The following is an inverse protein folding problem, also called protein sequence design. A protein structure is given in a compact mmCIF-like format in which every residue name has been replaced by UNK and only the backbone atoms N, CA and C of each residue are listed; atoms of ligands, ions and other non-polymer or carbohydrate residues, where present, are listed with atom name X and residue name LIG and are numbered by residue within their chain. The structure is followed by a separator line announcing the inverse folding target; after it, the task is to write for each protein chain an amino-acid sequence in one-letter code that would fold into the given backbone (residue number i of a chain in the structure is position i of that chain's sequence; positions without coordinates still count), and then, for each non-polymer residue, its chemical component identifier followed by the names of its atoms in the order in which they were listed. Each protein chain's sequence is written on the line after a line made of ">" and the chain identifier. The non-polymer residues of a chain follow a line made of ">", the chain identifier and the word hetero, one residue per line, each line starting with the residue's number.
data_IF_908526951132
#
_entry.id   IF_908526951132
#
_cell.length_a   1.000
_cell.length_b   1.000
_cell.length_c   1.000
_cell.angle_alpha   90.00
_cell.angle_beta   90.00
_cell.angle_gamma   90.00
#
_symmetry.space_group_name_H-M   'P 1'
#
loop_
_entity.id
_entity.type
_entity.pdbx_description
1 polymer ?
#
# COMPACT_ATOMS: atom_id res chain seq x y z
N UNK A 1 14.91 -41.30 4.64
CA UNK A 1 15.79 -40.26 3.80
C UNK A 1 14.91 -38.98 4.77
N UNK A 2 15.41 -38.47 5.42
CA UNK A 2 15.25 -37.04 6.48
C UNK A 2 15.50 -36.66 5.37
N UNK A 3 14.43 -35.52 5.26
CA UNK A 3 14.02 -33.66 4.65
C UNK A 3 14.47 -33.03 5.69
N UNK A 4 15.75 -33.13 5.39
CA UNK A 4 16.42 -31.79 5.39
C UNK A 4 16.00 -30.14 4.83
N UNK A 5 14.68 -29.87 4.85
CA UNK A 5 14.30 -28.31 4.84
C UNK A 5 15.28 -27.61 6.35
N UNK A 6 16.33 -27.45 5.19
CA UNK A 6 17.37 -26.18 5.91
C UNK A 6 16.65 -25.20 5.26
N UNK A 7 15.83 -24.56 6.56
CA UNK A 7 15.27 -22.93 6.11
C UNK A 7 16.25 -22.22 6.15
N UNK A 8 17.60 -21.91 4.96
CA UNK A 8 18.40 -20.91 4.67
C UNK A 8 18.00 -19.82 5.36
N UNK A 9 18.83 -19.07 6.94
CA UNK A 9 18.19 -18.21 6.79
C UNK A 9 18.03 -17.15 5.55
N UNK A 10 16.59 -16.51 5.17
CA UNK A 10 16.85 -16.15 4.47
C UNK A 10 17.53 -14.58 4.72
N UNK A 11 18.20 -14.05 3.33
CA UNK A 11 18.56 -12.89 3.55
C UNK A 11 17.79 -11.80 3.85
N UNK A 12 18.48 -10.65 5.14
CA UNK A 12 17.79 -10.01 5.54
C UNK A 12 17.87 -8.38 4.65
N UNK A 13 18.80 -8.72 3.90
CA UNK A 13 19.24 -7.50 2.72
C UNK A 13 17.83 -8.39 1.56
N UNK A 14 17.87 -9.11 1.30
CA UNK A 14 17.23 -10.04 0.09
C UNK A 14 15.94 -9.07 0.54
N UNK A 15 15.00 -9.79 1.69
CA UNK A 15 13.65 -9.36 2.22
C UNK A 15 13.43 -8.03 2.00
N UNK A 16 13.93 -7.41 2.24
CA UNK A 16 14.21 -5.81 2.55
C UNK A 16 13.90 -5.22 0.98
N UNK A 17 14.71 -5.85 0.07
CA UNK A 17 14.93 -5.13 -1.30
C UNK A 17 13.51 -5.58 -1.96
N UNK A 18 12.97 -7.19 -1.93
CA UNK A 18 12.24 -7.75 -2.10
C UNK A 18 10.42 -6.90 -2.04
N UNK A 19 10.50 -6.73 -0.86
CA UNK A 19 9.66 -6.05 0.06
C UNK A 19 9.45 -4.31 -1.16
N UNK A 20 10.32 -3.77 -0.56
CA UNK A 20 10.43 -2.50 -1.26
C UNK A 20 9.95 -2.62 -3.33
N UNK A 21 10.66 -3.68 -3.67
CA UNK A 21 9.95 -3.48 -5.24
C UNK A 21 9.04 -3.81 -5.34
N UNK A 22 8.23 -4.74 -4.51
CA UNK A 22 6.56 -5.00 -4.24
C UNK A 22 5.86 -3.64 -3.61
N UNK A 23 6.18 -2.73 -2.78
CA UNK A 23 5.58 -1.99 -2.55
C UNK A 23 6.08 -0.77 -3.57
N UNK A 24 6.66 -0.50 -4.47
CA UNK A 24 6.59 0.27 -5.79
C UNK A 24 6.22 0.28 -6.57
N UNK A 25 5.15 -1.03 -6.68
CA UNK A 25 4.10 -1.14 -7.54
C UNK A 25 2.74 -0.09 -7.10
N UNK A 26 3.05 0.25 -6.13
CA UNK A 26 2.24 1.90 -5.75
C UNK A 26 2.33 2.80 -7.24
N UNK A 27 2.82 2.84 -8.01
CA UNK A 27 3.00 3.28 -8.96
C UNK A 27 1.94 2.83 -10.20
N UNK A 28 1.59 1.83 -10.53
CA UNK A 28 0.77 0.54 -11.21
C UNK A 28 -1.03 0.84 -10.84
N UNK A 29 -0.78 0.79 -9.22
CA UNK A 29 -2.31 1.32 -8.58
C UNK A 29 -2.74 2.54 -8.88
N UNK A 30 -1.20 3.73 -8.77
CA UNK A 30 -2.40 4.97 -9.11
C UNK A 30 -3.13 5.31 -10.08
N UNK A 31 -1.92 4.74 -11.45
CA UNK A 31 -2.29 4.85 -12.58
C UNK A 31 -3.78 3.90 -13.31
N UNK A 32 -3.98 2.98 -12.46
CA UNK A 32 -5.16 2.19 -12.89
C UNK A 32 -6.40 2.85 -12.07
N UNK A 33 -6.17 3.88 -10.69
CA UNK A 33 -6.91 4.52 -9.87
C UNK A 33 -7.22 5.63 -10.64
N UNK A 34 -6.59 6.18 -12.07
CA UNK A 34 -6.61 7.16 -12.46
C UNK A 34 -7.71 7.17 -13.71
N UNK A 35 -7.69 6.37 -14.27
CA UNK A 35 -8.57 5.88 -15.57
C UNK A 35 -10.65 5.89 -15.02
N UNK A 36 -10.63 5.50 -13.61
CA UNK A 36 -12.17 5.52 -13.36
C UNK A 36 -12.48 7.19 -12.81
N UNK A 37 -11.15 7.65 -12.31
CA UNK A 37 -11.22 9.34 -11.73
C UNK A 37 -11.38 10.23 -12.87
N UNK A 38 -10.58 10.09 -14.08
CA UNK A 38 -10.58 10.81 -14.97
C UNK A 38 -12.17 10.65 -15.67
N UNK A 39 -12.78 9.55 -15.75
CA UNK A 39 -14.38 9.59 -15.89
C UNK A 39 -14.78 10.07 -15.36
N UNK A 40 -15.14 10.32 -14.36
CA UNK A 40 -15.71 10.90 -13.10
C UNK A 40 -15.70 12.49 -13.26
N UNK A 41 -14.40 13.16 -13.35
CA UNK A 41 -14.25 14.07 -13.42
C UNK A 41 -15.03 14.86 -14.95
N UNK A 42 -14.83 14.83 -16.36
CA UNK A 42 -14.85 14.93 -17.40
C UNK A 42 -16.43 14.33 -17.61
N UNK A 43 -16.89 12.58 -17.68
CA UNK A 43 -17.99 12.16 -18.13
C UNK A 43 -19.04 11.72 -17.71
N UNK A 44 -18.88 11.94 -16.28
CA UNK A 44 -19.82 10.96 -15.10
C UNK A 44 -20.91 12.03 -14.66
N UNK A 45 -22.31 11.87 -14.93
CA UNK A 45 -23.50 12.66 -14.44
C UNK A 45 -23.04 12.94 -13.02
N UNK A 46 -23.71 13.69 -12.35
CA UNK A 46 -24.30 14.33 -10.88
C UNK A 46 -24.99 13.55 -10.52
N UNK A 47 -24.37 12.22 -9.47
CA UNK A 47 -25.10 11.43 -8.54
C UNK A 47 -24.16 10.51 -8.02
N UNK A 48 -25.13 9.77 -6.71
CA UNK A 48 -24.31 9.00 -5.57
C UNK A 48 -23.29 8.38 -6.68
N UNK A 49 -23.29 7.80 -7.80
CA UNK A 49 -22.34 6.75 -8.11
C UNK A 49 -20.98 7.74 -8.65
N UNK A 50 -21.38 8.59 -8.75
CA UNK A 50 -20.24 9.91 -9.03
C UNK A 50 -19.51 9.92 -7.86
N UNK A 51 -19.80 10.51 -6.78
CA UNK A 51 -19.62 10.57 -5.37
C UNK A 51 -18.94 9.36 -4.98
N UNK A 52 -19.45 7.91 -5.02
CA UNK A 52 -18.68 6.73 -4.78
C UNK A 52 -17.43 6.71 -5.26
N UNK A 53 -16.80 6.65 -6.84
CA UNK A 53 -15.94 6.39 -7.48
C UNK A 53 -14.49 7.52 -7.57
N UNK A 54 -15.57 8.52 -6.95
CA UNK A 54 -14.35 10.06 -6.46
C UNK A 54 -13.97 9.36 -5.38
N UNK A 55 -14.65 9.41 -4.72
CA UNK A 55 -14.36 8.77 -3.00
C UNK A 55 -13.45 7.86 -2.98
N UNK A 56 -13.53 6.85 -3.76
CA UNK A 56 -13.27 5.31 -3.74
C UNK A 56 -11.67 5.43 -4.40
N UNK A 57 -11.63 6.21 -5.55
CA UNK A 57 -10.67 6.82 -5.97
C UNK A 57 -9.38 7.52 -4.97
N UNK A 58 -9.84 8.21 -4.48
CA UNK A 58 -9.11 9.51 -3.37
C UNK A 58 -8.70 8.68 -2.42
N UNK A 59 -9.31 7.00 -1.80
CA UNK A 59 -8.77 6.45 -0.91
C UNK A 59 -7.92 5.57 -1.51
N UNK A 60 -8.23 4.86 -2.56
CA UNK A 60 -6.97 4.36 -3.19
C UNK A 60 -5.47 5.13 -3.72
N UNK A 61 -5.82 6.61 -4.29
CA UNK A 61 -4.15 7.59 -3.71
C UNK A 61 -3.89 7.50 -2.65
N UNK A 62 -4.66 7.74 -1.62
CA UNK A 62 -3.93 7.77 -0.25
C UNK A 62 -3.24 6.81 0.07
N UNK A 63 -4.08 5.66 -0.46
CA UNK A 63 -2.85 4.03 0.06
C UNK A 63 -1.83 4.23 -0.81
N UNK A 64 -2.22 4.82 -2.09
CA UNK A 64 -0.64 4.39 -2.94
C UNK A 64 -0.10 5.23 -2.50
N UNK A 65 -0.19 6.51 -1.96
CA UNK A 65 0.71 7.80 -1.32
C UNK A 65 1.38 7.10 -0.14
N UNK A 66 0.78 6.16 1.16
CA UNK A 66 0.97 5.50 2.36
C UNK A 66 2.11 4.58 1.69
N UNK A 67 2.03 3.57 0.63
CA UNK A 67 3.06 2.38 -0.01
C UNK A 67 3.94 3.25 -0.07
N UNK A 68 4.18 4.12 -1.32
CA UNK A 68 5.28 5.08 -1.13
C UNK A 68 5.81 5.35 -0.05
N UNK A 69 5.90 6.22 0.81
CA UNK A 69 6.18 6.53 1.66
C UNK A 69 7.05 5.06 2.80
N UNK A 70 6.12 4.10 2.99
CA UNK A 70 6.98 3.00 3.32
C UNK A 70 7.80 1.89 2.64
N UNK A 71 7.57 2.02 1.11
CA UNK A 71 9.06 2.17 0.63
C UNK A 71 10.17 2.80 0.30
N UNK A 72 10.15 4.60 0.78
CA UNK A 72 11.04 5.33 1.68
C UNK A 72 11.69 5.40 2.92
N UNK A 73 10.86 4.72 3.71
CA UNK A 73 11.22 4.54 5.59
C UNK A 73 12.30 3.16 4.66
N UNK A 74 11.66 2.15 4.43
CA UNK A 74 12.05 0.83 3.80
C UNK A 74 13.66 1.24 3.36
N UNK A 75 13.87 2.06 2.70
CA UNK A 75 15.30 1.78 2.05
C UNK A 75 16.68 2.57 3.44
N UNK A 76 15.62 3.38 4.29
CA UNK A 76 16.96 3.55 5.61
C UNK A 76 16.88 3.00 6.55
N UNK A 77 15.68 2.01 6.47
CA UNK A 77 15.70 1.19 7.87
C UNK A 77 16.36 -0.39 7.96
N UNK A 78 17.26 -0.10 9.22
CA UNK A 78 18.13 -1.33 9.52
C UNK A 78 17.97 -1.86 10.82
N UNK A 79 18.12 -2.84 11.07
CA UNK A 79 18.19 -3.55 12.37
C UNK A 79 18.40 -3.02 13.25
N UNK A 80 19.51 -1.71 12.80
CA UNK A 80 20.89 -1.51 14.09
C UNK A 80 19.84 0.22 14.16
N UNK A 81 19.41 0.52 13.26
CA UNK A 81 18.58 2.31 13.96
C UNK A 81 16.81 2.21 13.73
N UNK A 82 16.40 0.54 14.16
CA UNK A 82 14.62 0.20 13.60
C UNK A 82 14.13 0.78 15.26
N UNK A 83 15.15 0.87 16.55
CA UNK A 83 14.57 1.67 17.39
C UNK A 83 14.45 3.09 17.63
N UNK A 84 15.54 3.76 17.15
CA UNK A 84 15.73 4.65 17.18
C UNK A 84 14.19 5.66 15.42
N UNK A 85 14.36 4.39 14.33
CA UNK A 85 13.25 5.00 14.04
C UNK A 85 11.93 4.73 14.47
N UNK A 86 11.62 3.63 14.87
CA UNK A 86 10.17 3.81 16.21
C UNK A 86 10.06 4.94 16.69
N UNK A 87 10.71 5.37 17.58
CA UNK A 87 10.50 7.32 18.33
C UNK A 87 10.41 8.06 17.38
N UNK A 88 11.10 7.67 16.02
CA UNK A 88 10.72 9.46 15.28
C UNK A 88 9.44 8.98 14.64
N UNK A 89 9.20 7.90 13.90
CA UNK A 89 7.85 7.40 13.33
C UNK A 89 6.59 7.64 14.73
N UNK A 90 6.78 7.58 16.13
CA UNK A 90 5.71 7.94 17.05
C UNK A 90 5.67 8.79 17.17
N UNK A 91 6.82 9.80 17.11
CA UNK A 91 6.85 11.77 16.46
C UNK A 91 5.65 12.13 15.61
N UNK A 92 6.31 11.73 14.47
CA UNK A 92 5.29 12.07 12.99
C UNK A 92 4.16 11.47 13.04
N UNK A 93 3.49 10.33 13.66
CA UNK A 93 2.41 9.64 13.39
C UNK A 93 1.75 9.43 14.90
N UNK A 94 2.28 9.90 16.22
CA UNK A 94 1.58 10.22 17.59
C UNK A 94 0.72 8.50 17.82
N UNK A 95 1.69 7.48 17.49
CA UNK A 95 1.02 6.27 17.89
C UNK A 95 2.24 5.43 18.24
N UNK A 96 2.37 5.17 20.33
CA UNK A 96 2.99 4.92 20.70
C UNK A 96 3.67 3.71 20.41
N UNK A 97 2.15 2.97 19.75
CA UNK A 97 2.84 1.51 19.26
C UNK A 97 3.94 1.45 18.39
N UNK A 98 3.83 2.05 17.44
CA UNK A 98 5.35 2.03 16.80
C UNK A 98 6.38 2.22 17.20
N UNK A 99 6.72 2.44 18.14
CA UNK A 99 8.16 2.32 18.92
C UNK A 99 9.05 0.88 18.93
N UNK A 100 7.91 -0.11 19.23
CA UNK A 100 8.13 -1.70 20.21
C UNK A 100 7.93 -2.01 18.36
N UNK A 101 7.66 -1.88 17.38
CA UNK A 101 7.67 -2.99 16.25
C UNK A 101 8.74 -3.29 15.95
N UNK A 102 9.15 -4.41 15.64
CA UNK A 102 10.12 -5.06 14.79
C UNK A 102 10.02 -4.71 13.16
N UNK A 103 11.22 -5.00 12.76
CA UNK A 103 10.82 -4.45 11.03
C UNK A 103 10.16 -5.19 10.42
N UNK A 104 10.49 -6.99 10.80
CA UNK A 104 9.36 -7.94 10.20
C UNK A 104 7.96 -7.61 10.39
N UNK A 105 7.41 -6.87 11.89
CA UNK A 105 6.09 -6.30 11.65
C UNK A 105 5.78 -5.41 10.88
N UNK A 106 6.94 -4.40 11.07
CA UNK A 106 6.53 -3.06 10.15
C UNK A 106 6.22 -3.37 8.29
N UNK A 107 7.23 -4.86 8.13
CA UNK A 107 7.52 -5.45 6.59
C UNK A 107 5.66 -6.09 6.60
N UNK A 108 5.47 -6.52 7.09
CA UNK A 108 4.11 -7.16 7.87
C UNK A 108 2.78 -6.39 7.16
N UNK A 109 2.50 -5.37 8.22
CA UNK A 109 1.88 -3.77 7.92
C UNK A 109 1.97 -3.06 6.91
N UNK A 110 3.16 -3.45 5.72
CA UNK A 110 3.17 -2.79 5.06
C UNK A 110 2.52 -3.50 3.72
N UNK A 111 3.10 -4.86 3.71
CA UNK A 111 2.12 -6.22 2.65
C UNK A 111 0.68 -5.72 2.87
N UNK A 112 0.10 -5.73 3.76
CA UNK A 112 -1.22 -6.22 4.83
C UNK A 112 -1.34 -4.30 4.06
N UNK A 113 -0.97 -3.54 3.88
CA UNK A 113 -1.50 -2.06 3.31
C UNK A 113 -1.58 -2.04 1.34
N UNK A 114 -0.46 -2.68 1.54
CA UNK A 114 -0.98 -3.25 0.05
C UNK A 114 -1.78 -4.17 -0.57
N UNK A 115 -2.35 -5.03 -0.12
CA UNK A 115 -3.60 -6.10 -0.08
C UNK A 115 -4.63 -5.22 -0.01
N UNK A 116 -4.57 -4.05 0.58
CA UNK A 116 -5.82 -3.12 0.82
C UNK A 116 -5.86 -2.39 -0.01
N UNK A 117 -5.02 -1.94 -0.60
CA UNK A 117 -4.76 -0.97 -1.92
C UNK A 117 -5.34 -1.60 -3.41
N UNK A 118 -4.81 -2.53 -3.29
CA UNK A 118 -5.65 -3.73 -4.48
C UNK A 118 -6.69 -3.86 -4.27
N UNK A 119 -7.40 -4.09 -3.47
CA UNK A 119 -8.83 -4.85 -3.05
C UNK A 119 -9.36 -3.30 -3.34
N UNK A 120 -8.83 -2.19 -2.66
CA UNK A 120 -9.97 -0.88 -3.20
C UNK A 120 -9.70 -0.90 -4.31
N UNK A 121 -9.00 -1.22 -5.28
CA UNK A 121 -8.57 -0.85 -6.67
C UNK A 121 -9.38 -1.44 -7.49
N UNK A 122 -9.34 -2.50 -7.22
CA UNK A 122 -10.14 -4.14 -7.80
C UNK A 122 -11.46 -3.18 -7.87
N UNK A 123 -12.48 -2.85 -6.68
CA UNK A 123 -13.37 -2.24 -6.22
C UNK A 123 -14.11 -0.67 -6.69
N UNK A 124 -12.93 -0.32 -6.62
CA UNK A 124 -13.10 0.97 -8.02
C UNK A 124 -13.45 0.48 -9.41
N UNK A 125 -12.51 -0.44 -9.69
CA UNK A 125 -12.69 -0.79 -11.39
C UNK A 125 -14.18 -1.38 -11.36
N UNK A 126 -14.81 -2.33 -10.59
CA UNK A 126 -15.72 -2.83 -10.32
C UNK A 126 -17.44 -2.09 -10.50
N UNK A 127 -17.07 -0.83 -10.07
CA UNK A 127 -18.00 0.10 -9.62
C UNK A 127 -18.27 0.73 -11.21
N UNK A 128 -16.84 1.06 -11.15
CA UNK A 128 -16.62 2.04 -12.51
C UNK A 128 -17.15 1.16 -13.90
N UNK A 129 -16.78 -0.14 -14.01
CA UNK A 129 -17.19 -0.83 -15.25
C UNK A 129 -18.70 -0.94 -14.73
N UNK A 130 -19.53 -1.20 -13.75
CA UNK A 130 -21.19 -1.52 -13.40
C UNK A 130 -21.73 -0.22 -14.06
N UNK A 131 -21.23 1.12 -13.34
CA UNK A 131 -21.65 2.08 -13.81
C UNK A 131 -21.49 2.72 -15.32
N UNK A 132 -20.86 1.94 -15.96
CA UNK A 132 -20.41 2.05 -17.80
C UNK A 132 -21.83 1.37 -18.02
N UNK A 133 -21.92 0.34 -18.05
CA UNK A 133 -23.01 -0.64 -17.94
C UNK A 133 -24.66 -0.06 -18.00
N UNK A 134 -24.69 0.60 -16.94
CA UNK A 134 -26.24 0.99 -16.53
C UNK A 134 -26.03 2.72 -16.69
N UNK A 135 -25.47 3.10 -17.53
CA UNK A 135 -25.57 4.54 -17.95
C UNK A 135 -25.73 4.83 -19.10
#
# INVERSE_FOLDING_TARGET
>A
MANQNSSEPTDPYLNRQLIRQTLASWRFLLLMALVPLLWVIFSAPVGFIRVLIAGNAGFVIYQCWRLWLDDHYFSELTPKNNQQAGIALVFIWQKEKLQYFSLQQRYEGAIKQLKYALASCAILWLIWLIALLFK
#
